data_IF_487317884329
#
_entry.id   IF_487317884329
#
_cell.length_a   1.000
_cell.length_b   1.000
_cell.length_c   1.000
_cell.angle_alpha   90.00
_cell.angle_beta   90.00
_cell.angle_gamma   90.00
#
_symmetry.space_group_name_H-M   'P 1'
#
loop_
_entity.id
_entity.type
_entity.pdbx_description
1 polymer ?
#
# COMPACT_ATOMS: atom_id res chain seq x y z
N UNK A 1 -4.14 -20.24 -31.53
CA UNK A 1 -5.07 -20.04 -30.18
C UNK A 1 -4.00 -19.02 -29.27
N UNK A 2 -4.28 -17.54 -30.24
CA UNK A 2 -3.28 -16.36 -29.84
C UNK A 2 -3.74 -16.13 -28.37
N UNK A 3 -2.73 -16.66 -27.56
CA UNK A 3 -3.01 -16.03 -26.19
C UNK A 3 -2.59 -14.30 -26.17
N UNK A 4 -3.39 -13.77 -25.86
CA UNK A 4 -3.17 -12.40 -26.10
C UNK A 4 -2.42 -11.80 -24.79
N UNK A 5 -1.10 -12.11 -24.76
CA UNK A 5 0.10 -11.37 -24.07
C UNK A 5 0.13 -9.93 -24.19
N UNK A 6 -1.27 -9.02 -24.22
CA UNK A 6 -0.84 -7.52 -24.31
C UNK A 6 0.27 -7.33 -23.43
N UNK A 7 2.01 -6.96 -23.88
CA UNK A 7 2.46 -6.51 -23.74
C UNK A 7 1.96 -5.09 -22.92
N UNK A 8 2.61 -4.92 -22.04
CA UNK A 8 1.46 -3.55 -20.92
C UNK A 8 2.85 -2.71 -21.75
N UNK A 9 2.61 -2.09 -22.71
CA UNK A 9 3.81 -0.85 -23.35
C UNK A 9 3.82 0.08 -21.76
N UNK A 10 4.79 0.26 -20.69
CA UNK A 10 5.45 1.11 -20.04
C UNK A 10 5.42 2.28 -20.24
N UNK A 11 4.20 3.02 -21.42
CA UNK A 11 4.31 4.54 -21.58
C UNK A 11 4.44 4.77 -19.77
N UNK A 12 5.81 5.53 -19.52
CA UNK A 12 5.88 5.96 -18.08
C UNK A 12 5.21 7.35 -17.96
N UNK A 13 3.84 7.46 -18.17
CA UNK A 13 2.74 8.24 -17.83
C UNK A 13 3.30 8.97 -16.38
N UNK A 14 4.00 9.78 -16.13
CA UNK A 14 4.69 10.35 -15.03
C UNK A 14 2.90 10.38 -14.21
N UNK A 15 3.22 10.30 -12.88
CA UNK A 15 1.91 10.61 -11.87
C UNK A 15 2.43 11.50 -11.57
N UNK A 16 1.02 12.80 -12.09
CA UNK A 16 0.96 13.88 -11.70
C UNK A 16 0.34 14.33 -10.52
N UNK A 17 -0.94 13.72 -9.99
CA UNK A 17 -1.92 13.92 -9.05
C UNK A 17 -2.57 12.15 -8.36
N UNK A 18 -2.44 12.44 -7.29
CA UNK A 18 -2.93 11.29 -7.02
C UNK A 18 -4.49 11.59 -5.93
N UNK A 19 -5.71 11.16 -5.82
CA UNK A 19 -6.48 11.26 -5.02
C UNK A 19 -6.89 9.98 -4.45
N UNK A 20 -7.15 10.32 -3.08
CA UNK A 20 -7.20 9.23 -1.80
C UNK A 20 -8.13 9.47 -1.06
N UNK A 21 -9.10 8.16 -1.36
CA UNK A 21 -11.03 8.49 -0.80
C UNK A 21 -10.55 8.03 0.80
N UNK A 22 -11.58 9.21 1.04
CA UNK A 22 -11.56 8.69 2.55
C UNK A 22 -11.86 7.64 3.50
N UNK A 23 -12.32 6.81 2.91
CA UNK A 23 -12.16 5.01 3.33
C UNK A 23 -10.92 4.54 3.06
N UNK A 24 -10.10 4.42 2.28
CA UNK A 24 -8.47 4.38 2.30
C UNK A 24 -7.73 4.94 3.24
N UNK A 25 -7.73 6.23 3.80
CA UNK A 25 -7.16 6.54 4.81
C UNK A 25 -7.23 5.93 6.38
N UNK A 26 -9.18 5.91 6.36
CA UNK A 26 -9.75 5.27 7.62
C UNK A 26 -9.63 3.71 7.30
N UNK A 27 -9.36 2.63 6.49
CA UNK A 27 -8.91 1.59 6.64
C UNK A 27 -7.32 1.48 6.25
N UNK A 28 -6.51 2.56 6.12
CA UNK A 28 -4.98 1.63 6.83
C UNK A 28 -5.13 2.33 8.32
N UNK A 29 -5.76 3.14 9.32
CA UNK A 29 -5.73 3.86 10.39
C UNK A 29 -6.39 2.46 10.61
N UNK A 30 -6.93 1.93 10.26
CA UNK A 30 -7.61 0.54 11.48
C UNK A 30 -6.84 -0.39 11.49
N UNK A 31 -5.86 -0.36 10.31
CA UNK A 31 -4.74 -1.61 10.19
C UNK A 31 -3.51 -1.23 11.29
N UNK A 32 -3.06 -0.06 11.21
CA UNK A 32 -2.46 0.33 11.79
C UNK A 32 -2.46 0.08 13.14
N UNK A 33 -3.95 0.43 13.61
CA UNK A 33 -4.76 -0.26 15.18
C UNK A 33 -4.07 -1.34 15.42
N UNK A 34 -4.67 -2.39 14.69
CA UNK A 34 -4.89 -3.62 14.69
C UNK A 34 -3.55 -4.50 14.85
N UNK A 35 -2.24 -3.89 13.89
CA UNK A 35 -1.33 -4.22 14.49
C UNK A 35 -0.63 -3.97 15.79
N UNK A 36 -0.54 -3.10 15.83
CA UNK A 36 0.46 -1.75 17.22
C UNK A 36 -0.40 -3.10 17.94
N UNK A 37 -1.31 -3.39 18.31
CA UNK A 37 -2.33 -4.52 19.36
C UNK A 37 -1.37 -5.91 19.38
N UNK A 38 -0.46 -6.42 18.33
CA UNK A 38 0.09 -7.44 18.22
C UNK A 38 1.25 -7.88 18.36
N UNK A 39 2.07 -6.80 18.89
CA UNK A 39 3.31 -6.52 19.41
C UNK A 39 3.10 -5.86 21.10
N UNK A 40 3.03 -7.24 21.77
CA UNK A 40 2.56 -6.67 23.69
C UNK A 40 4.19 -6.13 23.86
N UNK A 41 5.71 -6.18 23.43
CA UNK A 41 6.68 -6.23 23.87
C UNK A 41 7.17 -4.42 24.28
N UNK A 42 7.07 -4.43 25.54
CA UNK A 42 7.64 -2.92 26.30
C UNK A 42 8.52 -2.18 25.94
N UNK A 43 9.37 -2.52 24.44
CA UNK A 43 10.56 -1.81 24.30
C UNK A 43 10.30 -1.93 22.68
N UNK A 44 9.38 -2.08 21.68
CA UNK A 44 9.60 -2.42 20.35
C UNK A 44 8.92 -0.95 19.57
N UNK A 45 9.57 -0.29 18.98
CA UNK A 45 8.89 0.87 18.73
C UNK A 45 7.62 0.16 17.43
N UNK A 46 6.96 1.66 17.15
CA UNK A 46 5.79 1.58 16.50
C UNK A 46 5.95 0.86 14.78
N UNK A 47 5.88 -0.36 15.13
CA UNK A 47 6.30 -1.38 13.99
C UNK A 47 5.56 -1.16 12.24
N UNK A 48 6.11 -0.53 11.22
CA UNK A 48 5.62 -0.18 9.87
C UNK A 48 4.62 -0.74 9.62
N UNK A 49 3.50 -0.85 9.29
CA UNK A 49 2.20 -1.63 8.35
C UNK A 49 2.40 -1.33 7.20
N UNK A 50 2.72 -2.21 6.49
CA UNK A 50 2.52 -2.20 4.71
C UNK A 50 1.56 -2.98 4.03
N UNK A 51 0.60 -2.20 3.14
CA UNK A 51 -0.39 -2.78 2.49
C UNK A 51 -0.43 -2.51 0.96
N UNK A 52 -1.47 -2.91 0.13
CA UNK A 52 -1.82 -2.85 -1.01
C UNK A 52 -2.85 -1.72 -1.44
N UNK A 53 -2.87 -0.78 -2.22
CA UNK A 53 -3.80 0.31 -2.58
C UNK A 53 -4.26 0.07 -3.90
N UNK A 54 -5.57 -0.63 -3.67
CA UNK A 54 -6.30 -0.98 -5.07
C UNK A 54 -6.90 0.40 -5.54
N UNK A 55 -6.56 0.48 -7.01
CA UNK A 55 -7.43 1.80 -7.39
C UNK A 55 -7.53 1.90 -9.24
N UNK A 56 -7.19 2.98 -9.43
CA UNK A 56 -7.81 3.04 -10.83
C UNK A 56 -6.37 4.23 -11.74
N UNK A 57 -5.93 4.04 -11.95
CA UNK A 57 -5.10 5.33 -13.03
C UNK A 57 -5.46 5.70 -14.23
N UNK A 58 -5.85 6.96 -14.79
CA UNK A 58 -6.35 7.22 -15.69
C UNK A 58 -5.52 8.96 -16.33
N UNK A 59 -4.63 8.67 -17.22
CA UNK A 59 -4.15 9.83 -18.10
C UNK A 59 -3.22 10.71 -16.98
N UNK A 60 -2.69 10.35 -15.96
CA UNK A 60 -1.15 10.83 -14.97
C UNK A 60 -2.31 11.35 -13.80
N UNK A 61 -3.27 10.75 -13.41
CA UNK A 61 -3.92 10.74 -12.02
C UNK A 61 -4.14 9.16 -11.48
N UNK A 62 -3.93 8.87 -10.34
CA UNK A 62 -4.32 8.07 -9.41
C UNK A 62 -5.21 8.11 -8.83
N UNK A 63 -6.12 7.12 -8.71
CA UNK A 63 -7.50 7.70 -7.80
C UNK A 63 -7.37 6.00 -6.85
N UNK A 64 -6.68 6.16 -5.21
CA UNK A 64 -6.68 5.48 -4.59
C UNK A 64 -8.17 4.84 -3.69
N UNK A 65 -9.41 3.99 -4.16
CA UNK A 65 -10.58 3.65 -3.74
C UNK A 65 -9.94 2.88 -2.48
N UNK A 66 -9.48 2.35 -2.18
CA UNK A 66 -9.64 1.37 -0.76
C UNK A 66 -7.69 1.42 -0.33
N UNK A 67 -7.57 0.21 0.61
CA UNK A 67 -6.18 -0.10 1.27
C UNK A 67 -6.57 -1.36 2.11
N UNK A 68 -5.46 -1.86 1.94
CA UNK A 68 -5.32 -3.81 2.43
C UNK A 68 -3.95 -3.52 3.35
N UNK A 69 -4.16 -4.27 4.64
CA UNK A 69 -2.67 -4.58 5.19
C UNK A 69 -2.48 -5.42 4.96
N UNK A 70 -1.03 -5.82 4.81
CA UNK A 70 -0.53 -7.10 4.49
C UNK A 70 0.47 -7.82 5.32
N UNK A 71 0.76 -8.72 6.14
CA UNK A 71 1.59 -9.08 6.73
C UNK A 71 3.13 -8.93 6.60
N UNK A 72 3.58 -7.92 7.96
CA UNK A 72 4.92 -7.64 7.44
C UNK A 72 5.71 -7.27 8.96
N UNK A 73 7.11 -8.09 9.11
CA UNK A 73 7.90 -7.70 10.36
C UNK A 73 8.87 -6.79 9.98
N UNK A 74 8.90 -5.83 10.42
CA UNK A 74 9.70 -4.50 10.47
C UNK A 74 11.59 -5.45 10.85
N UNK A 75 12.58 -5.74 9.90
CA UNK A 75 13.67 -5.99 10.55
C UNK A 75 14.27 -4.79 10.76
N UNK A 76 14.68 -4.57 12.19
CA UNK A 76 15.38 -3.52 12.46
C UNK A 76 16.92 -3.65 12.52
N UNK A 77 17.48 -4.90 12.23
CA UNK A 77 18.73 -4.91 11.09
C UNK A 77 19.25 -4.35 9.95
N UNK A 78 18.06 -4.22 9.23
CA UNK A 78 18.49 -3.91 7.69
C UNK A 78 16.93 -2.76 7.37
N UNK A 79 17.10 -1.68 7.68
CA UNK A 79 15.90 -0.64 7.49
C UNK A 79 15.49 -0.36 5.87
N UNK A 80 16.30 -0.67 5.09
CA UNK A 80 16.01 -0.66 3.87
C UNK A 80 15.28 -1.80 3.18
N UNK A 81 14.35 -2.68 4.08
CA UNK A 81 13.17 -3.42 3.83
C UNK A 81 12.50 -3.64 4.87
#
# INVERSE_FOLDING_TARGET
MDTVVKSMENSSIAVKNVIVHPLALLSALDHFFRDATHTPEPEEQFGRVVGVLPGSSFKGTVQVSNSYGVPFEENEDNPSV
#
